data_IF_228055483207
#
_entry.id   IF_228055483207
#
_cell.length_a   1.000
_cell.length_b   1.000
_cell.length_c   1.000
_cell.angle_alpha   90.00
_cell.angle_beta   90.00
_cell.angle_gamma   90.00
#
_symmetry.space_group_name_H-M   'P 1'
#
loop_
_entity.id
_entity.type
_entity.pdbx_description
1 polymer ?
#
# COMPACT_ATOMS: atom_id res chain seq x y z
N UNK A 1 -28.87 -5.97 -16.06
CA UNK A 1 -29.11 -5.31 -14.80
C UNK A 1 -28.45 -4.97 -14.15
N UNK A 2 -28.03 -3.43 -14.55
CA UNK A 2 -27.11 -2.53 -13.02
C UNK A 2 -27.63 -2.55 -11.93
N UNK A 3 -27.46 -3.37 -11.30
CA UNK A 3 -27.11 -3.44 -9.92
C UNK A 3 -26.81 -1.92 -9.22
N UNK A 4 -27.38 -1.08 -8.89
CA UNK A 4 -26.80 -0.16 -7.89
C UNK A 4 -25.96 -0.63 -6.70
N UNK A 5 -24.86 -0.61 -7.08
CA UNK A 5 -24.11 -0.53 -6.13
C UNK A 5 -24.04 -0.10 -4.64
N UNK A 6 -24.23 -0.73 -3.66
CA UNK A 6 -24.32 0.43 -2.51
C UNK A 6 -22.94 0.85 -1.91
N UNK A 7 -23.04 1.68 -1.21
CA UNK A 7 -22.33 2.68 -1.05
C UNK A 7 -20.46 1.76 -0.49
N UNK A 8 -21.14 0.59 0.76
CA UNK A 8 -20.34 0.16 0.81
C UNK A 8 -19.33 -0.87 -0.20
N UNK A 9 -20.32 -1.15 -1.32
CA UNK A 9 -19.69 -1.93 -2.30
C UNK A 9 -18.50 -0.88 -3.29
N UNK A 10 -18.83 -0.01 -3.24
CA UNK A 10 -18.56 1.53 -4.09
C UNK A 10 -17.20 1.00 -2.97
N UNK A 11 -16.62 1.52 -1.59
CA UNK A 11 -15.98 1.34 -0.36
C UNK A 11 -14.88 0.51 -0.93
N UNK A 12 -15.35 -0.89 -0.99
CA UNK A 12 -14.73 -2.13 -1.28
C UNK A 12 -13.93 -1.64 -2.63
N UNK A 13 -15.00 -1.60 -3.64
CA UNK A 13 -14.06 -1.53 -4.83
C UNK A 13 -13.12 -0.58 -4.78
N UNK A 14 -13.23 0.81 -4.78
CA UNK A 14 -11.84 1.45 -4.06
C UNK A 14 -11.20 1.54 -3.54
N UNK A 15 -11.02 0.83 -2.35
CA UNK A 15 -10.09 -0.05 -1.47
C UNK A 15 -9.30 -1.51 -2.66
N UNK A 16 -10.28 -1.67 -3.18
CA UNK A 16 -9.56 -2.90 -3.75
C UNK A 16 -8.74 -2.26 -4.90
N UNK A 17 -9.14 -1.65 -6.27
CA UNK A 17 -8.34 -0.29 -7.08
C UNK A 17 -7.15 0.21 -6.35
N UNK A 18 -7.39 0.61 -5.23
CA UNK A 18 -6.18 1.56 -4.69
C UNK A 18 -4.90 0.53 -4.76
N UNK A 19 -5.43 -0.87 -3.87
CA UNK A 19 -4.40 -2.43 -3.03
C UNK A 19 -4.28 -2.31 -4.68
N UNK A 20 -4.51 -2.51 -6.32
CA UNK A 20 -3.92 -2.99 -7.57
C UNK A 20 -2.94 -2.00 -8.24
N UNK A 21 -3.54 -0.83 -7.86
CA UNK A 21 -2.43 0.60 -8.14
C UNK A 21 -1.16 0.12 -7.71
N UNK A 22 -1.29 0.43 -5.89
CA UNK A 22 -0.14 0.41 -5.50
C UNK A 22 0.67 -0.84 -5.64
N UNK A 23 0.22 -2.46 -6.06
CA UNK A 23 0.86 -3.31 -6.28
C UNK A 23 1.80 -2.99 -7.24
N UNK A 24 1.08 -2.35 -8.48
CA UNK A 24 1.40 -2.06 -9.93
C UNK A 24 2.51 -1.11 -9.70
N UNK A 25 2.42 -0.43 -8.90
CA UNK A 25 3.60 0.97 -8.87
C UNK A 25 4.56 0.11 -7.76
N UNK A 26 4.94 -1.10 -7.04
CA UNK A 26 5.70 -1.49 -6.30
C UNK A 26 6.41 -2.79 -7.52
N UNK A 27 5.39 -3.33 -7.74
CA UNK A 27 6.28 -4.00 -9.29
C UNK A 27 7.07 -3.16 -10.01
N UNK A 28 6.62 -2.24 -10.51
CA UNK A 28 7.36 -1.72 -11.45
C UNK A 28 8.80 -0.81 -10.83
N UNK A 29 8.43 -0.41 -9.70
CA UNK A 29 9.63 -0.17 -8.80
C UNK A 29 10.44 -1.08 -8.88
N UNK A 30 10.60 -2.52 -8.76
CA UNK A 30 11.03 -3.74 -8.17
C UNK A 30 12.32 -3.73 -9.38
N UNK A 31 11.52 -3.50 -11.01
CA UNK A 31 11.95 -3.84 -12.39
C UNK A 31 13.21 -3.08 -12.14
N UNK A 32 12.69 -1.46 -11.86
CA UNK A 32 13.60 -0.04 -12.39
C UNK A 32 14.56 0.21 -11.67
N UNK A 33 14.66 0.27 -9.97
CA UNK A 33 15.06 0.89 -9.39
C UNK A 33 16.15 -0.10 -8.61
N UNK A 34 17.33 0.47 -8.15
CA UNK A 34 18.58 -0.24 -7.69
C UNK A 34 18.05 -0.07 -6.18
N UNK A 35 18.60 -1.76 -5.92
CA UNK A 35 18.32 -2.19 -4.09
C UNK A 35 19.06 -0.91 -3.62
N UNK A 36 19.52 -0.22 -3.33
CA UNK A 36 20.07 1.41 -2.41
C UNK A 36 19.17 1.67 -2.57
N UNK A 37 18.54 1.88 -3.51
CA UNK A 37 16.85 3.39 -4.18
C UNK A 37 15.79 2.34 -3.21
N UNK A 38 15.56 1.24 -3.36
CA UNK A 38 14.00 0.68 -2.80
C UNK A 38 14.46 0.51 -1.26
N UNK A 39 15.53 0.59 -0.93
CA UNK A 39 15.91 -0.19 0.45
C UNK A 39 16.02 1.43 1.31
N UNK A 40 15.75 2.50 0.95
CA UNK A 40 16.09 4.10 1.29
C UNK A 40 14.47 4.14 1.13
N UNK A 41 13.90 4.27 -0.06
CA UNK A 41 12.37 3.99 -0.09
C UNK A 41 11.69 3.10 0.84
N UNK A 42 12.27 2.37 1.42
CA UNK A 42 11.29 1.79 2.76
C UNK A 42 11.81 1.97 3.94
N UNK A 43 12.43 2.50 3.93
CA UNK A 43 13.44 3.25 5.16
C UNK A 43 12.43 4.62 5.05
N UNK A 44 12.44 5.40 4.57
CA UNK A 44 11.16 6.91 4.35
C UNK A 44 9.86 6.30 4.49
N UNK A 45 9.39 5.23 3.91
CA UNK A 45 8.16 4.91 4.12
C UNK A 45 7.74 3.92 5.53
N UNK A 46 8.50 3.46 6.30
CA UNK A 46 8.12 2.99 7.71
C UNK A 46 8.13 4.35 8.11
N UNK A 47 9.19 6.00 8.10
CA UNK A 47 9.37 6.93 9.55
C UNK A 47 8.14 7.31 8.87
N UNK A 48 6.96 7.32 7.99
CA UNK A 48 5.81 8.24 7.90
C UNK A 48 5.06 8.13 8.83
N UNK A 49 4.66 9.15 9.87
CA UNK A 49 3.68 8.60 11.21
C UNK A 49 2.22 9.17 10.15
N UNK A 50 1.72 8.02 10.41
CA UNK A 50 0.16 8.24 9.61
C UNK A 50 -0.68 8.74 10.98
N UNK A 51 -0.06 8.16 12.04
CA UNK A 51 -1.57 8.52 13.41
C UNK A 51 -1.58 10.16 13.41
N UNK A 52 -0.48 11.02 13.02
CA UNK A 52 -0.79 12.61 13.16
C UNK A 52 -1.74 13.18 11.97
N UNK A 53 -2.00 12.03 11.28
CA UNK A 53 -2.41 12.37 9.42
C UNK A 53 -3.76 12.83 9.92
N UNK A 54 -4.62 13.86 9.38
CA UNK A 54 -6.27 14.15 9.55
C UNK A 54 -6.62 13.37 8.76
N UNK A 55 -6.20 12.41 7.75
CA UNK A 55 -6.86 10.98 7.39
C UNK A 55 -6.85 9.72 7.67
N UNK A 56 -6.63 9.36 9.37
CA UNK A 56 -6.15 8.76 10.44
C UNK A 56 -7.31 8.99 11.12
N UNK A 57 -8.13 10.00 11.16
CA UNK A 57 -9.62 10.28 11.80
C UNK A 57 -10.67 8.80 11.20
N UNK A 58 -10.59 9.14 10.07
CA UNK A 58 -11.43 7.58 9.59
C UNK A 58 -11.02 6.30 9.72
N UNK A 59 -11.63 5.55 10.57
CA UNK A 59 -10.84 3.69 10.26
C UNK A 59 -10.76 3.27 9.14
N UNK A 60 -11.63 3.33 8.16
CA UNK A 60 -11.55 2.71 6.84
C UNK A 60 -10.55 3.13 6.35
N UNK A 61 -9.84 4.62 6.45
CA UNK A 61 -8.81 4.92 5.68
C UNK A 61 -7.47 4.35 6.74
N UNK A 62 -7.48 4.83 8.02
CA UNK A 62 -6.24 4.52 8.85
C UNK A 62 -5.88 2.51 8.39
N UNK A 63 -7.54 1.73 8.22
CA UNK A 63 -7.03 0.23 8.09
C UNK A 63 -6.58 0.09 6.55
N UNK A 64 -7.11 1.00 5.70
CA UNK A 64 -6.63 1.40 3.92
C UNK A 64 -4.49 1.53 4.36
N UNK A 65 -4.41 2.49 5.31
CA UNK A 65 -2.88 3.10 5.44
C UNK A 65 -2.13 1.88 5.86
N UNK A 66 -2.68 1.12 6.57
CA UNK A 66 -2.00 -0.29 7.58
C UNK A 66 -1.97 -1.03 6.52
N UNK A 67 -2.77 -1.44 5.58
CA UNK A 67 -2.71 -2.47 4.62
C UNK A 67 -1.96 -1.99 3.45
N UNK A 68 -1.64 -1.08 3.19
CA UNK A 68 -0.77 -0.25 1.82
C UNK A 68 0.89 -0.73 2.48
N UNK A 69 1.20 -0.13 4.22
CA UNK A 69 2.27 -0.56 4.52
C UNK A 69 2.64 -1.66 4.63
N UNK A 70 1.79 -2.68 5.11
CA UNK A 70 2.33 -3.96 4.96
C UNK A 70 2.31 -4.88 3.74
N UNK A 71 2.12 -4.14 2.93
CA UNK A 71 2.18 -4.65 0.93
C UNK A 71 3.14 -4.65 0.78
N UNK A 72 3.51 -2.86 1.24
CA UNK A 72 4.97 -2.40 0.88
C UNK A 72 5.94 -3.25 1.82
N UNK A 73 5.93 -3.12 2.96
CA UNK A 73 7.01 -4.03 3.77
C UNK A 73 7.57 -5.34 3.43
N UNK A 74 6.44 -6.44 3.32
CA UNK A 74 6.03 -7.81 2.27
C UNK A 74 7.22 -7.38 1.40
N UNK A 75 6.95 -6.50 0.60
CA UNK A 75 8.18 -6.25 -0.96
C UNK A 75 9.61 -5.66 -1.01
N UNK A 76 9.38 -5.05 0.05
CA UNK A 76 10.76 -4.17 0.41
C UNK A 76 11.47 -4.84 1.39
N UNK A 77 11.22 -5.69 2.51
CA UNK A 77 11.87 -6.38 3.33
C UNK A 77 13.12 -7.30 2.59
N UNK A 78 14.27 -7.06 2.87
CA UNK A 78 14.92 -8.50 2.14
C UNK A 78 14.65 -9.53 2.22
N UNK A 79 14.53 -10.54 1.47
CA UNK A 79 13.92 -12.23 1.87
C UNK A 79 15.33 -12.45 1.63
N UNK A 80 15.85 -12.72 3.65
CA UNK A 80 16.66 -13.45 3.68
C UNK A 80 16.52 -14.74 3.14
N UNK A 81 17.08 -15.64 1.84
CA UNK A 81 17.24 -17.14 1.59
C UNK A 81 15.99 -17.55 0.85
N UNK A 82 16.06 -17.25 -0.27
CA UNK A 82 16.42 -18.38 -1.20
C UNK A 82 17.22 -18.42 -2.43
N UNK A 83 18.19 -18.94 -2.04
CA UNK A 83 19.45 -19.52 -2.89
C UNK A 83 18.91 -21.12 -3.20
#
# INVERSE_FOLDING_TARGET
>A
MSQNLTANDELVSDVVACQLVIKQILDVIDVIAPVEVREKMASQLRAIDFSSHPASADPVTLRAIQKAIALIELKFTPQEGTH
#
